data_IF_685581765964
#
_entry.id   IF_685581765964
#
_cell.length_a   1.000
_cell.length_b   1.000
_cell.length_c   1.000
_cell.angle_alpha   90.00
_cell.angle_beta   90.00
_cell.angle_gamma   90.00
#
_symmetry.space_group_name_H-M   'P 1'
#
loop_
_entity.id
_entity.type
_entity.pdbx_description
1 polymer ?
#
# COMPACT_ATOMS: atom_id res chain seq x y z
N UNK A 1 21.20 1.71 -1.06
CA UNK A 1 20.09 2.71 -1.84
C UNK A 1 18.96 2.65 -1.27
N UNK A 2 18.21 4.01 -0.37
CA UNK A 2 16.92 3.98 0.19
C UNK A 2 15.76 4.48 -0.60
N UNK A 3 14.57 3.89 -0.50
CA UNK A 3 13.59 3.73 -0.79
C UNK A 3 12.67 4.52 0.10
N UNK A 4 11.74 5.53 -0.55
CA UNK A 4 10.39 5.66 0.14
C UNK A 4 9.94 4.75 0.42
N UNK A 5 8.80 4.62 1.76
CA UNK A 5 7.79 3.91 1.30
C UNK A 5 6.52 4.43 2.23
N UNK A 6 5.21 4.28 1.28
CA UNK A 6 4.06 4.48 1.68
C UNK A 6 3.40 4.00 2.40
N UNK A 7 2.54 3.93 3.55
CA UNK A 7 2.01 2.60 3.91
C UNK A 7 0.48 3.52 4.37
N UNK A 8 -0.23 3.45 3.23
CA UNK A 8 -1.70 3.53 3.26
C UNK A 8 -2.83 2.38 4.40
N UNK A 9 -3.59 3.35 5.76
CA UNK A 9 -4.48 2.01 6.25
C UNK A 9 -5.75 2.73 6.45
N UNK A 10 -6.63 1.60 6.21
CA UNK A 10 -7.53 2.11 7.05
C UNK A 10 -8.24 1.39 8.49
N UNK A 11 -8.50 2.51 9.30
CA UNK A 11 -8.94 1.73 10.45
C UNK A 11 -10.02 1.40 10.87
N UNK A 12 -11.25 1.76 9.71
CA UNK A 12 -12.45 1.21 9.39
C UNK A 12 -12.32 -0.09 9.08
N UNK A 13 -11.75 -0.48 7.68
CA UNK A 13 -11.74 -1.76 7.40
C UNK A 13 -10.52 -2.23 7.65
N UNK A 14 -10.14 -2.30 8.49
CA UNK A 14 -9.07 -2.55 9.10
C UNK A 14 -8.04 -2.91 7.96
N UNK A 15 -7.88 -2.48 7.12
CA UNK A 15 -6.67 -2.66 5.77
C UNK A 15 -5.74 -1.98 5.71
N UNK A 16 -4.67 -2.32 5.40
CA UNK A 16 -3.19 -1.22 4.51
C UNK A 16 -2.83 -1.92 3.00
N UNK A 17 -1.75 -1.26 2.78
CA UNK A 17 -0.88 -1.06 1.31
C UNK A 17 0.33 -0.55 1.96
N UNK A 18 1.42 -1.04 1.39
CA UNK A 18 2.42 -0.85 1.48
C UNK A 18 2.66 -0.68 -0.09
N UNK A 19 3.69 0.10 -0.15
CA UNK A 19 4.67 1.09 -1.80
C UNK A 19 5.78 1.43 -1.59
N UNK A 20 6.61 0.79 -2.18
CA UNK A 20 7.96 1.56 -2.52
C UNK A 20 7.86 2.65 -3.72
N UNK A 21 6.90 2.86 -4.52
CA UNK A 21 6.69 3.44 -5.69
C UNK A 21 6.78 5.06 -5.63
N UNK A 22 7.54 5.63 -6.49
CA UNK A 22 7.70 7.29 -6.50
C UNK A 22 6.87 8.36 -6.88
N UNK A 23 5.78 7.24 -7.82
CA UNK A 23 4.05 7.61 -8.12
C UNK A 23 2.94 7.62 -6.70
N UNK A 24 3.17 7.73 -5.57
CA UNK A 24 2.71 7.89 -4.66
C UNK A 24 3.33 9.45 -3.88
N UNK A 25 4.37 9.84 -4.25
CA UNK A 25 4.52 10.63 -3.85
C UNK A 25 3.87 12.28 -4.51
N UNK A 26 3.30 12.85 -3.53
CA UNK A 26 1.92 13.49 -4.40
C UNK A 26 0.11 13.16 -4.82
N UNK A 27 0.59 11.81 -4.94
CA UNK A 27 -0.61 11.13 -4.99
C UNK A 27 -1.67 11.70 -3.61
N UNK A 28 -2.57 12.29 -4.18
CA UNK A 28 -4.11 12.52 -3.23
C UNK A 28 -4.69 10.91 -2.47
N UNK A 29 -4.99 11.14 -2.15
CA UNK A 29 -6.29 9.96 -1.52
C UNK A 29 -7.28 9.59 -2.70
N UNK A 30 -7.83 10.30 -3.25
CA UNK A 30 -8.70 10.29 -3.91
C UNK A 30 -7.91 9.49 -5.67
N UNK A 31 -7.17 10.36 -5.79
CA UNK A 31 -6.41 9.52 -6.61
C UNK A 31 -6.20 7.92 -6.58
N UNK A 32 -5.48 7.99 -5.13
CA UNK A 32 -5.29 6.50 -4.75
C UNK A 32 -6.55 5.13 -4.94
N UNK A 33 -7.90 6.20 -4.27
CA UNK A 33 -9.26 5.59 -4.22
C UNK A 33 -9.70 5.00 -5.78
N UNK A 34 -9.28 5.70 -6.89
CA UNK A 34 -9.47 5.28 -8.07
C UNK A 34 -8.61 4.82 -8.81
N UNK A 35 -7.39 4.34 -8.38
CA UNK A 35 -6.37 3.30 -8.70
C UNK A 35 -6.87 2.13 -8.31
N UNK A 36 -6.77 2.26 -7.24
CA UNK A 36 -7.29 0.57 -6.19
C UNK A 36 -8.49 -0.06 -6.67
N UNK A 37 -9.19 0.60 -7.34
CA UNK A 37 -10.39 0.03 -7.93
C UNK A 37 -10.15 -0.79 -9.05
N UNK A 38 -9.05 -0.47 -10.20
CA UNK A 38 -8.88 -0.36 -11.01
C UNK A 38 -7.87 -2.11 -11.00
N UNK A 39 -7.41 -2.49 -9.80
CA UNK A 39 -6.07 -3.38 -9.87
C UNK A 39 -7.09 -4.48 -10.00
N UNK A 40 -6.99 -5.39 -10.95
CA UNK A 40 -7.29 -7.10 -11.34
C UNK A 40 -7.09 -7.69 -10.10
N UNK A 41 -7.68 -8.19 -9.27
CA UNK A 41 -7.21 -8.98 -7.96
C UNK A 41 -8.55 -9.90 -7.77
N UNK A 42 -8.50 -11.12 -7.23
CA UNK A 42 -9.18 -12.47 -6.62
C UNK A 42 -10.49 -11.33 -6.22
N UNK A 43 -11.52 -12.19 -6.31
CA UNK A 43 -13.07 -11.43 -6.29
C UNK A 43 -12.84 -11.35 -4.76
N UNK A 44 -12.57 -11.91 -3.91
CA UNK A 44 -12.42 -12.10 -2.58
C UNK A 44 -11.59 -10.68 -1.92
N UNK A 45 -10.34 -10.31 -2.75
CA UNK A 45 -9.57 -8.98 -2.16
C UNK A 45 -10.37 -7.66 -3.03
N UNK A 46 -10.94 -8.21 -4.25
CA UNK A 46 -11.77 -7.13 -4.33
C UNK A 46 -12.74 -6.08 -3.84
N UNK A 47 -13.85 -6.91 -2.97
CA UNK A 47 -14.46 -6.54 -2.15
C UNK A 47 -14.21 -5.58 -1.11
N UNK A 48 -13.21 -6.27 -0.33
CA UNK A 48 -12.28 -5.60 0.57
C UNK A 48 -11.27 -4.57 -0.19
N UNK A 49 -11.31 -4.20 -1.03
CA UNK A 49 -10.68 -3.08 -1.90
C UNK A 49 -11.91 -1.82 -2.19
N UNK A 50 -12.59 -2.58 -3.00
CA UNK A 50 -14.12 -1.40 -3.38
C UNK A 50 -14.58 -1.01 -1.80
N UNK A 51 -14.48 -2.11 -0.80
CA UNK A 51 -15.11 -1.16 0.84
C UNK A 51 -13.69 -0.31 1.73
N UNK A 52 -12.62 -0.54 1.02
CA UNK A 52 -11.49 0.26 1.40
C UNK A 52 -11.50 1.66 0.78
N UNK A 53 -11.30 1.57 -0.64
CA UNK A 53 -11.88 2.65 -1.57
C UNK A 53 -13.20 3.69 -1.30
N UNK A 54 -14.19 2.81 -0.50
CA UNK A 54 -15.06 4.14 -0.23
C UNK A 54 -15.12 4.48 1.07
N UNK A 55 -13.98 4.29 2.36
CA UNK A 55 -13.71 4.92 3.23
C UNK A 55 -13.25 6.27 3.07
N UNK A 56 -13.53 7.00 3.90
CA UNK A 56 -12.77 8.37 4.13
C UNK A 56 -11.76 8.68 5.27
N UNK A 57 -11.29 7.60 6.27
CA UNK A 57 -10.47 7.33 6.97
C UNK A 57 -9.20 6.98 6.85
N UNK A 58 -9.03 7.21 5.90
CA UNK A 58 -7.34 7.09 5.08
C UNK A 58 -6.22 7.76 5.72
N UNK A 59 -5.20 6.90 6.35
CA UNK A 59 -4.40 7.53 6.63
C UNK A 59 -3.11 7.46 5.82
N UNK A 60 -1.76 7.90 5.75
CA UNK A 60 -0.30 7.95 5.00
C UNK A 60 0.50 7.75 6.41
N UNK A 61 1.50 6.57 6.24
CA UNK A 61 2.50 6.37 6.91
C UNK A 61 3.79 6.76 5.83
N UNK A 62 4.49 7.61 6.06
CA UNK A 62 5.83 7.44 5.33
C UNK A 62 7.09 6.67 5.97
N UNK A 63 7.84 6.30 5.10
CA UNK A 63 9.22 6.01 6.12
C UNK A 63 10.14 5.82 4.58
N UNK A 64 10.73 5.04 5.01
CA UNK A 64 12.31 4.64 4.19
C UNK A 64 13.28 3.27 4.60
N UNK A 65 13.06 2.09 3.26
CA UNK A 65 13.63 1.08 3.15
C UNK A 65 14.61 1.04 2.68
N UNK A 66 15.61 -0.02 2.82
CA UNK A 66 16.66 -0.23 2.01
C UNK A 66 16.56 -1.59 1.32
N UNK A 67 15.98 -2.66 1.90
CA UNK A 67 15.51 -3.78 1.85
C UNK A 67 14.12 -4.68 1.87
N UNK A 68 14.08 -5.97 1.03
CA UNK A 68 13.05 -6.28 0.84
C UNK A 68 12.64 -6.87 2.11
N UNK A 69 13.58 -7.33 3.45
CA UNK A 69 13.18 -7.86 4.81
C UNK A 69 11.92 -6.67 5.22
N UNK A 70 12.62 -5.05 4.79
CA UNK A 70 12.04 -4.06 5.92
C UNK A 70 10.51 -3.94 5.37
N UNK A 71 10.22 -3.99 4.49
CA UNK A 71 9.08 -3.92 3.80
C UNK A 71 8.16 -5.34 4.56
N UNK A 72 8.57 -6.51 4.57
CA UNK A 72 8.01 -8.04 5.23
C UNK A 72 7.51 -6.99 6.79
N UNK A 73 8.57 -7.00 7.45
CA UNK A 73 8.75 -6.31 8.57
C UNK A 73 7.50 -5.13 9.13
N UNK A 74 7.45 -4.53 8.33
CA UNK A 74 5.87 -3.33 7.86
C UNK A 74 4.91 -3.97 7.75
N UNK A 75 5.26 -5.31 7.03
CA UNK A 75 3.62 -5.73 6.90
C UNK A 75 3.57 -6.71 8.01
N UNK A 76 4.58 -7.31 8.40
CA UNK A 76 4.31 -8.08 10.17
C UNK A 76 3.81 -6.93 11.14
N UNK A 77 4.32 -6.03 11.23
CA UNK A 77 3.95 -4.90 12.00
C UNK A 77 2.56 -4.26 11.93
N UNK A 78 1.98 -4.22 10.82
CA UNK A 78 0.26 -4.48 10.59
C UNK A 78 -0.19 -5.09 11.28
N UNK A 79 0.11 -6.34 10.67
CA UNK A 79 -0.65 -7.53 10.78
C UNK A 79 -0.66 -8.16 12.57
N UNK A 80 0.27 -7.43 12.89
CA UNK A 80 0.36 -7.42 14.79
C UNK A 80 -0.84 -6.40 15.13
N UNK A 81 -1.10 -5.54 14.38
CA UNK A 81 -2.15 -4.35 14.71
C UNK A 81 -2.97 -4.34 14.33
N UNK A 82 -3.37 -5.95 14.05
CA UNK A 82 -4.72 -6.84 13.42
C UNK A 82 -5.36 -6.07 12.03
N UNK A 83 -4.56 -5.15 11.45
CA UNK A 83 -4.36 -5.07 9.82
C UNK A 83 -4.42 -6.13 8.99
N UNK A 84 -5.10 -6.02 7.71
CA UNK A 84 -5.29 -7.24 6.95
C UNK A 84 -4.18 -6.47 5.45
N UNK A 85 -2.77 -6.99 4.72
CA UNK A 85 -2.10 -6.58 3.84
C UNK A 85 -2.95 -7.16 2.61
N UNK A 86 -3.24 -5.83 1.88
CA UNK A 86 -3.62 -6.02 0.22
C UNK A 86 -2.57 -6.32 -0.66
N UNK A 87 -1.28 -6.18 -0.40
CA UNK A 87 -0.37 -6.42 -1.35
C UNK A 87 -0.06 -7.87 -2.21
N UNK A 88 -0.46 -8.15 -3.26
CA UNK A 88 0.05 -9.30 -4.15
C UNK A 88 1.15 -9.42 -3.98
N UNK A 89 2.10 -8.66 -3.84
CA UNK A 89 3.69 -8.97 -4.35
C UNK A 89 4.50 -7.53 -3.38
N UNK A 90 5.15 -7.93 -2.15
CA UNK A 90 6.19 -6.82 -1.95
C UNK A 90 7.36 -6.63 -2.89
N UNK A 91 8.16 -5.98 -3.44
CA UNK A 91 9.20 -5.56 -4.30
C UNK A 91 9.77 -4.73 -4.47
N UNK A 92 10.79 -4.27 -3.99
CA UNK A 92 12.22 -3.52 -4.51
C UNK A 92 11.72 -2.59 -5.92
N UNK A 93 11.19 -2.68 -6.85
CA UNK A 93 11.06 -2.28 -8.11
C UNK A 93 11.84 -0.68 -8.17
N UNK A 94 13.45 -1.18 -8.37
CA UNK A 94 14.50 -0.04 -9.20
C UNK A 94 13.12 0.58 -9.77
N UNK A 95 12.32 2.00 -9.60
CA UNK A 95 11.38 2.59 -10.69
C UNK A 95 12.36 3.32 -11.09
N UNK A 96 13.39 2.85 -12.33
CA UNK A 96 13.65 3.32 -13.79
C UNK A 96 13.76 2.71 -14.82
N UNK A 97 12.68 2.30 -14.87
CA UNK A 97 13.02 1.79 -16.91
C UNK A 97 13.99 2.91 -17.36
N UNK A 98 15.19 2.78 -17.60
CA UNK A 98 15.70 3.84 -18.04
C UNK A 98 15.62 3.28 -19.59
N UNK A 99 15.41 4.85 -19.84
CA UNK A 99 15.93 5.44 -21.32
C UNK A 99 14.85 4.49 -22.56
#
# INVERSE_FOLDING_TARGET
MEYNVWVLQSATTKTCFISTHVSFEGMTIAGFKRDIQTWNRKPDMQEELNAMAAQDDFTFDTGKVSHVDDLHEIADKMRSKSYRVLNRRIVLKKSNQKI
#
